data_IF_388943921168
#
_entry.id   IF_388943921168
#
_cell.length_a   1.000
_cell.length_b   1.000
_cell.length_c   1.000
_cell.angle_alpha   90.00
_cell.angle_beta   90.00
_cell.angle_gamma   90.00
#
_symmetry.space_group_name_H-M   'P 1'
#
loop_
_entity.id
_entity.type
_entity.pdbx_description
1 polymer ?
#
# COMPACT_ATOMS: atom_id res chain seq x y z
N UNK A 1 4.95 -13.58 -12.17
CA UNK A 1 4.73 -14.21 -11.08
C UNK A 1 3.76 -13.44 -10.29
N UNK A 2 3.16 -14.03 -9.40
CA UNK A 2 1.77 -13.08 -8.40
C UNK A 2 1.86 -12.15 -7.32
N UNK A 3 1.71 -11.40 -7.44
CA UNK A 3 2.04 -10.17 -6.47
C UNK A 3 1.44 -10.96 -4.95
N UNK A 4 2.64 -11.06 -4.14
CA UNK A 4 1.74 -11.28 -2.60
C UNK A 4 1.95 -10.32 -1.69
N UNK A 5 1.12 -9.75 -0.52
CA UNK A 5 0.92 -8.97 0.06
C UNK A 5 0.75 -9.55 1.47
N UNK A 6 1.46 -8.72 2.75
CA UNK A 6 1.40 -8.88 3.83
C UNK A 6 1.26 -7.47 4.84
N UNK A 7 -0.18 -7.31 5.45
CA UNK A 7 -0.74 -6.27 6.39
C UNK A 7 -0.02 -6.13 7.64
N UNK A 8 0.39 -5.46 8.33
CA UNK A 8 0.81 -4.99 9.00
C UNK A 8 0.50 -3.54 9.91
N UNK A 9 -0.30 -3.94 10.75
CA UNK A 9 -0.85 -2.46 11.50
C UNK A 9 0.30 -2.33 12.79
N UNK A 10 0.51 -0.91 12.03
CA UNK A 10 1.31 0.22 13.10
C UNK A 10 0.89 0.66 14.07
N UNK A 11 -0.19 1.84 13.93
CA UNK A 11 -0.71 2.56 14.60
C UNK A 11 -1.77 3.15 14.50
N UNK A 12 -2.92 3.12 15.43
CA UNK A 12 -4.26 3.96 14.91
C UNK A 12 -4.25 5.09 16.27
N UNK A 13 -5.12 5.87 15.84
CA UNK A 13 -5.53 6.95 16.72
C UNK A 13 -6.90 7.51 16.54
N UNK A 14 -7.52 7.96 17.20
CA UNK A 14 -9.32 8.46 17.43
C UNK A 14 -9.08 9.65 17.15
N UNK A 15 -9.54 10.49 16.03
CA UNK A 15 -9.60 11.87 16.04
C UNK A 15 -10.87 12.29 16.79
N UNK A 16 -10.28 13.10 17.77
CA UNK A 16 -11.19 13.71 19.19
C UNK A 16 -12.60 14.10 18.37
N UNK A 17 -12.75 14.49 17.01
CA UNK A 17 -13.97 14.57 15.68
C UNK A 17 -13.89 14.22 14.55
N UNK A 18 -13.32 13.05 14.63
CA UNK A 18 -12.81 12.75 13.10
C UNK A 18 -12.69 11.28 12.88
N UNK A 19 -12.40 10.74 11.57
CA UNK A 19 -12.13 9.38 11.30
C UNK A 19 -11.37 8.85 12.17
N UNK A 20 -11.18 7.44 12.40
CA UNK A 20 -9.96 7.24 13.05
C UNK A 20 -9.25 6.58 11.84
N UNK A 21 -7.93 7.54 12.67
CA UNK A 21 -6.90 7.23 11.11
C UNK A 21 -5.80 5.89 11.65
N UNK A 22 -5.60 5.34 10.86
CA UNK A 22 -4.75 4.03 10.83
C UNK A 22 -3.38 3.99 10.47
N UNK A 23 -2.35 3.48 10.83
CA UNK A 23 -1.06 3.34 9.43
C UNK A 23 -1.00 1.82 9.56
N UNK A 24 -0.99 1.34 8.07
CA UNK A 24 -0.96 0.23 7.47
C UNK A 24 0.45 -0.05 7.42
N UNK A 25 1.47 -0.43 7.18
CA UNK A 25 2.36 -1.16 6.72
C UNK A 25 1.91 -2.45 5.87
N UNK A 26 1.87 -2.54 4.06
CA UNK A 26 1.94 -3.56 3.55
C UNK A 26 3.16 -3.58 2.84
N UNK A 27 3.72 -5.28 3.34
CA UNK A 27 5.18 -6.00 2.38
C UNK A 27 4.72 -6.33 0.82
N UNK A 28 5.10 -6.38 0.24
CA UNK A 28 4.70 -6.43 -1.71
C UNK A 28 5.79 -7.34 -1.94
N UNK A 29 5.27 -8.24 -2.42
CA UNK A 29 6.33 -9.08 -3.17
C UNK A 29 5.98 -9.53 -4.52
N UNK A 30 7.11 -10.23 -5.63
CA UNK A 30 6.21 -10.02 -7.01
C UNK A 30 5.85 -9.26 -8.08
N UNK A 31 6.81 -8.09 -7.84
CA UNK A 31 6.47 -7.01 -8.46
C UNK A 31 7.20 -7.46 -10.18
N UNK A 32 6.34 -6.88 -11.39
CA UNK A 32 7.33 -6.98 -12.47
C UNK A 32 8.00 -5.62 -12.63
N UNK A 33 8.25 -5.75 -13.75
CA UNK A 33 8.97 -4.25 -14.07
C UNK A 33 7.87 -3.52 -14.78
N UNK A 34 7.83 -2.04 -14.59
CA UNK A 34 6.35 -1.65 -15.21
C UNK A 34 5.75 -1.29 -14.48
N UNK A 35 4.04 -1.32 -14.69
CA UNK A 35 2.98 -0.53 -13.46
C UNK A 35 2.62 -1.88 -13.00
N UNK A 36 2.56 -1.69 -12.01
CA UNK A 36 1.50 -3.01 -10.81
C UNK A 36 0.52 -2.60 -10.34
N UNK A 37 -0.30 -3.37 -10.08
CA UNK A 37 -1.90 -3.33 -9.29
C UNK A 37 -1.34 -3.83 -8.40
N UNK A 38 -1.06 -3.12 -6.42
CA UNK A 38 -1.16 -4.06 -5.42
C UNK A 38 -2.05 -4.03 -4.77
N UNK A 39 -2.92 -5.50 -4.69
CA UNK A 39 -4.00 -5.11 -3.49
C UNK A 39 -4.13 -5.16 -2.21
N UNK A 40 -3.91 -4.20 -1.67
CA UNK A 40 -3.78 -3.48 -0.15
C UNK A 40 -5.20 -4.26 0.82
N UNK A 41 -6.51 -4.51 0.75
CA UNK A 41 -6.77 -5.19 1.05
C UNK A 41 -7.63 -3.93 2.52
N UNK A 42 -7.51 -2.83 2.66
CA UNK A 42 -7.93 -2.13 3.14
C UNK A 42 -9.11 -1.83 3.56
N UNK A 43 -9.66 -2.08 4.95
CA UNK A 43 -11.27 -1.80 4.93
C UNK A 43 -11.59 -0.61 5.90
N UNK A 44 -12.55 0.45 5.90
CA UNK A 44 -13.47 0.92 6.85
C UNK A 44 -13.64 0.14 7.81
N UNK A 45 -14.48 1.07 9.17
CA UNK A 45 -15.05 0.40 10.05
C UNK A 45 -16.21 -0.59 9.85
N UNK A 46 -16.94 -0.33 8.98
CA UNK A 46 -18.33 -1.10 8.13
C UNK A 46 -17.78 -2.56 7.44
N UNK A 47 -16.43 -2.69 7.04
CA UNK A 47 -15.75 -3.81 6.38
C UNK A 47 -15.98 -3.60 4.71
N UNK A 48 -16.27 -1.94 4.18
CA UNK A 48 -15.96 -1.88 3.20
C UNK A 48 -14.92 -1.19 2.91
N UNK A 49 -14.08 -1.54 1.34
CA UNK A 49 -13.02 -0.92 0.87
C UNK A 49 -13.27 0.22 0.86
N UNK A 50 -11.83 0.50 1.29
CA UNK A 50 -11.08 2.31 1.40
C UNK A 50 -10.06 3.07 0.84
N UNK A 51 -10.38 3.63 -0.22
CA UNK A 51 -8.81 4.53 -0.69
C UNK A 51 -7.64 5.02 0.63
N UNK A 52 -6.77 4.56 0.76
CA UNK A 52 -5.60 5.34 0.86
C UNK A 52 -5.61 6.95 1.04
N UNK A 53 -5.50 7.48 2.40
CA UNK A 53 -5.29 9.54 2.27
C UNK A 53 -3.77 9.68 1.67
N UNK A 54 -3.18 8.56 1.79
CA UNK A 54 -1.71 9.01 1.64
C UNK A 54 -0.97 7.49 1.48
N UNK A 55 -0.20 7.58 0.47
CA UNK A 55 0.73 6.47 0.01
C UNK A 55 2.17 6.71 0.13
N UNK A 56 2.99 6.00 1.04
CA UNK A 56 4.59 6.04 0.86
C UNK A 56 5.14 4.76 0.61
N UNK A 57 6.08 4.94 -0.33
CA UNK A 57 6.61 3.52 -0.58
C UNK A 57 8.31 3.70 0.05
N UNK A 58 8.61 2.85 0.56
CA UNK A 58 9.89 2.84 1.39
C UNK A 58 10.41 1.76 0.13
N UNK A 59 11.60 1.43 -0.37
CA UNK A 59 12.34 0.29 -1.22
C UNK A 59 13.39 -0.19 -0.16
N UNK A 60 12.59 -1.40 0.11
CA UNK A 60 13.90 -2.26 0.64
C UNK A 60 14.74 -3.54 -0.55
N UNK A 61 15.12 -2.84 -1.59
CA UNK A 61 16.16 -3.70 -3.04
C UNK A 61 16.22 -2.44 -3.38
N UNK A 62 17.38 -2.37 -4.24
CA UNK A 62 18.19 -1.42 -4.56
C UNK A 62 17.27 -1.63 -6.01
N UNK A 63 16.24 -0.92 -6.00
CA UNK A 63 15.46 -0.37 -7.58
C UNK A 63 14.31 0.90 -7.20
N UNK A 64 14.44 1.05 -8.29
CA UNK A 64 13.23 2.36 -8.57
C UNK A 64 12.17 1.89 -8.36
N UNK A 65 11.32 2.93 -7.62
CA UNK A 65 9.61 2.55 -7.01
C UNK A 65 8.92 3.90 -7.22
N UNK A 66 7.79 4.10 -8.08
CA UNK A 66 6.89 5.28 -7.80
C UNK A 66 5.50 5.22 -8.01
N UNK A 67 4.62 6.04 -7.49
CA UNK A 67 3.47 5.91 -7.75
C UNK A 67 3.02 6.58 -9.08
N UNK A 68 2.36 5.63 -9.57
CA UNK A 68 2.17 5.88 -11.29
C UNK A 68 0.23 6.48 -11.61
N UNK A 69 -0.50 6.25 -10.60
CA UNK A 69 -1.90 6.65 -10.48
C UNK A 69 -2.02 7.05 -8.85
N UNK A 70 -3.39 7.73 -8.35
CA UNK A 70 -3.78 7.63 -7.07
C UNK A 70 -4.41 6.35 -6.77
N UNK A 71 -3.88 5.58 -5.69
CA UNK A 71 -4.45 4.59 -5.05
C UNK A 71 -6.32 4.77 -5.00
N UNK A 72 -7.08 3.68 -5.32
CA UNK A 72 -8.22 3.40 -4.98
C UNK A 72 -8.79 2.49 -4.27
N UNK A 73 -9.70 2.04 -3.96
CA UNK A 73 -10.43 1.20 -2.76
C UNK A 73 -9.78 0.12 -2.73
N UNK A 74 -9.59 -0.46 -3.73
CA UNK A 74 -8.63 -2.15 -3.54
C UNK A 74 -7.34 -2.35 -4.03
N UNK A 75 -7.12 -1.25 -4.87
CA UNK A 75 -5.14 -1.63 -5.41
C UNK A 75 -4.38 -0.29 -4.89
N UNK A 76 -3.33 -0.34 -4.70
CA UNK A 76 -2.24 1.21 -4.91
C UNK A 76 -1.19 0.38 -6.44
N UNK A 77 -1.24 1.50 -7.04
CA UNK A 77 -0.26 1.81 -8.30
C UNK A 77 1.14 1.53 -8.35
N UNK A 78 1.51 0.89 -8.64
CA UNK A 78 3.55 0.88 -8.22
C UNK A 78 4.38 0.29 -9.88
N UNK A 79 4.71 1.62 -9.95
CA UNK A 79 5.96 1.13 -10.82
C UNK A 79 7.35 0.73 -10.04
N UNK A 80 7.64 -0.01 -10.82
CA UNK A 80 8.96 -1.16 -11.05
C UNK A 80 9.84 -0.71 -11.51
N UNK A 81 11.08 -0.04 -12.01
CA UNK A 81 12.21 -0.23 -12.66
C UNK A 81 12.96 -1.60 -13.12
N UNK A 82 12.75 -2.64 -12.57
CA UNK A 82 13.05 -4.14 -12.18
C UNK A 82 12.20 -5.02 -11.65
N UNK A 83 12.37 -5.86 -12.46
CA UNK A 83 11.35 -7.25 -11.98
C UNK A 83 12.50 -8.07 -11.02
N UNK A 84 11.72 -8.18 -9.83
CA UNK A 84 12.14 -8.57 -8.62
C UNK A 84 11.84 -8.60 -6.89
N UNK A 85 11.57 -9.41 -6.06
CA UNK A 85 10.46 -9.38 -5.25
C UNK A 85 11.60 -8.13 -4.09
N UNK A 86 10.18 -7.39 -4.42
CA UNK A 86 10.02 -5.73 -3.79
C UNK A 86 9.37 -5.83 -2.41
N UNK A 87 9.70 -5.84 -1.79
CA UNK A 87 8.87 -5.50 -0.59
C UNK A 87 9.06 -4.03 -0.79
N UNK A 88 8.05 -2.76 -0.72
CA UNK A 88 7.33 -1.76 0.31
C UNK A 88 7.10 -1.60 1.33
N UNK A 89 7.02 -0.74 2.16
CA UNK A 89 6.16 -0.33 3.01
C UNK A 89 5.44 0.45 2.83
N UNK A 90 4.46 0.37 2.28
CA UNK A 90 3.19 0.94 2.03
C UNK A 90 3.17 1.65 3.53
N UNK A 91 2.77 2.97 4.07
CA UNK A 91 1.51 3.44 4.83
C UNK A 91 0.52 4.43 4.24
N UNK A 92 -0.66 3.61 4.81
CA UNK A 92 -1.85 4.54 4.19
C UNK A 92 -2.59 4.98 6.23
N UNK A 93 -3.10 5.81 5.93
CA UNK A 93 -3.78 6.64 6.26
C UNK A 93 -5.53 6.01 5.96
N UNK A 94 -6.36 5.28 6.60
CA UNK A 94 -7.58 5.45 6.36
C UNK A 94 -8.73 5.30 7.37
#
# INVERSE_FOLDING_TARGET
>A
MAIGTTNSNLYQFDLLDGPRLRMVRIDVTGLAAGNNAVPHGLKDQNGSGVAPKSVGIEPTSNNNFWEYQAADATNIYVGAGAGGGTTAAIYVEG
#
